data_IF_885618950963
#
_entry.id   IF_885618950963
#
_cell.length_a   1.000
_cell.length_b   1.000
_cell.length_c   1.000
_cell.angle_alpha   90.00
_cell.angle_beta   90.00
_cell.angle_gamma   90.00
#
_symmetry.space_group_name_H-M   'P 1'
#
loop_
_entity.id
_entity.type
_entity.pdbx_description
1 polymer ?
#
# COMPACT_ATOMS: atom_id res chain seq x y z
N UNK A 1 -22.39 -29.12 -0.99
CA UNK A 1 -21.84 -28.31 -2.21
C UNK A 1 -20.51 -26.97 -1.93
N UNK A 2 -19.45 -27.06 -2.84
CA UNK A 2 -18.73 -26.63 -1.99
C UNK A 2 -18.13 -25.07 -3.22
N UNK A 3 -18.50 -23.90 -2.59
CA UNK A 3 -18.97 -23.08 -2.86
C UNK A 3 -17.24 -22.69 -3.39
N UNK A 4 -17.07 -22.71 -4.59
CA UNK A 4 -15.66 -22.09 -5.39
C UNK A 4 -15.59 -20.58 -5.96
N UNK A 5 -15.95 -20.20 -4.51
CA UNK A 5 -15.76 -18.24 -4.77
C UNK A 5 -13.87 -18.37 -4.44
N UNK A 6 -13.49 -17.79 -5.48
CA UNK A 6 -11.91 -17.70 -6.23
C UNK A 6 -12.23 -16.45 -5.24
N UNK A 7 -10.95 -16.37 -3.99
CA UNK A 7 -11.09 -15.27 -3.37
C UNK A 7 -10.55 -14.11 -4.24
N UNK A 8 -11.30 -13.16 -3.79
CA UNK A 8 -11.04 -11.84 -4.99
C UNK A 8 -9.53 -11.24 -4.82
N UNK A 9 -9.06 -11.09 -5.60
CA UNK A 9 -7.42 -11.21 -5.92
C UNK A 9 -7.48 -9.88 -4.81
N UNK A 10 -6.47 -9.58 -3.77
CA UNK A 10 -6.59 -8.53 -3.07
C UNK A 10 -5.72 -7.81 -3.58
N UNK A 11 -5.96 -6.67 -4.58
CA UNK A 11 -5.11 -6.06 -5.29
C UNK A 11 -4.23 -5.00 -4.75
N UNK A 12 -4.71 -4.87 -3.35
CA UNK A 12 -3.63 -3.90 -2.25
C UNK A 12 -2.32 -4.24 -2.55
N UNK A 13 -1.60 -3.25 -2.29
CA UNK A 13 -0.38 -3.03 -2.83
C UNK A 13 0.81 -2.97 -0.95
N UNK A 14 0.98 -3.68 -0.34
CA UNK A 14 1.86 -3.98 0.88
C UNK A 14 3.03 -3.54 0.48
N UNK A 15 3.47 -2.14 1.27
CA UNK A 15 5.05 -2.05 1.32
C UNK A 15 5.95 -2.06 2.60
N UNK A 16 6.65 -3.49 2.01
CA UNK A 16 7.03 -3.76 3.69
C UNK A 16 8.68 -3.24 3.70
N UNK A 17 8.91 -3.03 5.16
CA UNK A 17 10.80 -3.19 5.41
C UNK A 17 11.07 -4.38 5.32
N UNK A 18 11.87 -5.10 4.19
CA UNK A 18 12.35 -6.65 4.15
C UNK A 18 13.35 -7.20 5.34
N UNK A 19 13.91 -6.47 5.97
CA UNK A 19 14.92 -6.54 7.30
C UNK A 19 14.11 -6.25 8.46
N UNK A 20 13.51 -5.99 8.43
CA UNK A 20 12.30 -5.63 9.78
C UNK A 20 11.13 -6.33 9.91
N UNK A 21 10.50 -6.82 8.29
CA UNK A 21 9.40 -6.93 8.48
C UNK A 21 8.44 -6.40 8.60
N UNK A 22 8.80 -4.90 9.33
CA UNK A 22 7.48 -3.90 9.44
C UNK A 22 6.88 -3.39 8.23
N UNK A 23 5.72 -3.81 8.13
CA UNK A 23 4.75 -2.34 7.09
C UNK A 23 5.11 -0.85 7.28
N UNK A 24 5.54 -0.30 6.04
CA UNK A 24 5.79 0.88 5.90
C UNK A 24 4.90 1.30 5.23
N UNK A 25 3.97 1.14 4.31
CA UNK A 25 2.63 1.37 3.96
C UNK A 25 1.58 0.83 3.37
N UNK A 26 0.24 0.65 3.48
CA UNK A 26 -1.08 -0.17 2.84
C UNK A 26 -1.51 0.85 1.54
N UNK A 27 -1.72 0.25 0.55
CA UNK A 27 -2.62 1.25 -0.49
C UNK A 27 -3.71 0.05 -0.33
N UNK A 28 -4.50 0.08 -0.27
CA UNK A 28 -6.26 -0.50 -0.67
C UNK A 28 -6.24 0.07 -2.28
N UNK A 29 -7.07 -0.78 -3.32
CA UNK A 29 -7.52 -1.00 -3.62
C UNK A 29 -9.30 -0.62 -4.10
N UNK A 30 -9.49 0.75 -4.71
CA UNK A 30 -11.12 0.78 -5.21
C UNK A 30 -11.20 0.48 -6.83
N UNK A 31 -11.74 -0.82 -6.56
CA UNK A 31 -12.23 -1.42 -7.93
C UNK A 31 -13.32 -0.53 -8.59
N UNK A 32 -14.12 0.13 -7.93
CA UNK A 32 -14.91 0.88 -8.95
C UNK A 32 -14.50 2.46 -9.58
N UNK A 33 -13.30 2.99 -9.04
CA UNK A 33 -13.00 4.10 -9.16
C UNK A 33 -11.30 3.60 -9.97
N UNK A 34 -10.87 2.25 -10.01
CA UNK A 34 -9.93 1.91 -10.48
C UNK A 34 -8.49 3.00 -9.67
N UNK A 35 -8.69 2.92 -8.51
CA UNK A 35 -7.29 3.85 -8.01
C UNK A 35 -6.99 2.71 -6.39
N UNK A 36 -6.18 3.44 -6.20
CA UNK A 36 -5.18 3.19 -5.05
C UNK A 36 -5.33 3.90 -3.95
N UNK A 37 -6.09 3.73 -2.51
CA UNK A 37 -5.81 5.02 -1.63
C UNK A 37 -5.00 4.42 -0.46
N UNK A 38 -4.07 5.37 0.12
CA UNK A 38 -3.36 5.27 1.65
C UNK A 38 -4.82 5.00 2.37
N UNK A 39 -4.56 3.89 2.70
CA UNK A 39 -5.68 3.47 4.36
C UNK A 39 -4.96 3.62 5.24
N UNK A 40 -3.26 3.20 5.62
CA UNK A 40 -2.74 3.70 6.55
C UNK A 40 -1.14 4.79 6.70
N UNK A 41 -1.57 4.82 7.49
CA UNK A 41 -0.20 6.15 7.75
C UNK A 41 0.32 5.53 8.79
N UNK A 42 1.36 4.83 8.63
CA UNK A 42 2.67 4.25 9.59
C UNK A 42 3.68 5.52 10.10
N UNK A 43 3.45 5.84 11.27
CA UNK A 43 3.84 7.51 11.85
C UNK A 43 5.38 7.32 11.50
N UNK A 44 6.39 6.62 10.98
CA UNK A 44 7.31 6.68 10.97
C UNK A 44 8.11 6.93 9.33
N UNK A 45 6.88 7.09 8.09
CA UNK A 45 7.22 7.33 6.84
C UNK A 45 6.29 8.47 5.98
N UNK A 46 6.98 8.88 5.59
CA UNK A 46 5.78 9.77 4.36
C UNK A 46 5.56 9.51 2.74
N UNK A 47 4.71 8.88 2.55
CA UNK A 47 4.19 8.36 1.06
C UNK A 47 4.40 9.36 0.49
N UNK A 48 4.95 9.86 -0.89
CA UNK A 48 4.47 10.58 -2.21
C UNK A 48 4.43 9.54 -3.26
N UNK A 49 2.95 9.78 -3.76
CA UNK A 49 2.66 9.02 -5.01
C UNK A 49 2.77 10.06 -6.22
N UNK A 50 3.92 9.68 -7.31
CA UNK A 50 3.57 10.70 -8.50
C UNK A 50 2.85 9.73 -9.96
N UNK A 51 2.48 10.47 -10.14
CA UNK A 51 1.14 10.25 -11.31
C UNK A 51 2.13 9.67 -12.63
N UNK A 52 2.84 10.48 -12.94
CA UNK A 52 3.32 10.99 -14.26
C UNK A 52 3.89 9.98 -14.31
N UNK A 53 5.26 9.55 -13.43
CA UNK A 53 6.58 8.34 -13.78
C UNK A 53 5.91 7.04 -13.02
N UNK A 54 4.62 6.98 -12.16
CA UNK A 54 3.89 5.45 -11.68
C UNK A 54 5.08 4.92 -10.52
N UNK A 55 5.02 5.87 -9.85
CA UNK A 55 6.42 5.57 -8.84
C UNK A 55 5.78 6.03 -7.49
N UNK A 56 6.09 5.32 -6.24
CA UNK A 56 5.51 5.61 -4.62
C UNK A 56 6.82 5.89 -4.23
N UNK A 57 7.17 6.67 -3.68
CA UNK A 57 8.61 7.48 -3.41
C UNK A 57 8.09 6.92 -1.33
N UNK A 58 8.84 6.22 -0.74
CA UNK A 58 9.06 6.70 0.66
C UNK A 58 10.11 7.03 1.45
N UNK A 59 9.97 8.14 2.61
CA UNK A 59 10.63 9.43 3.33
C UNK A 59 10.72 8.29 4.74
N UNK A 60 11.56 8.08 4.92
CA UNK A 60 11.82 8.03 6.82
C UNK A 60 11.70 9.56 7.30
N UNK A 61 10.57 9.31 8.29
CA UNK A 61 10.86 10.87 9.28
C UNK A 61 11.54 10.35 10.01
N UNK A 62 12.80 11.29 10.01
CA UNK A 62 14.02 11.60 11.02
C UNK A 62 13.90 12.35 11.59
N UNK A 63 12.65 13.02 11.74
CA UNK A 63 12.51 13.88 13.22
C UNK A 63 12.64 13.51 14.44
N UNK A 64 13.85 13.96 14.89
CA UNK A 64 14.07 12.71 16.68
C UNK A 64 12.73 13.65 17.40
#
# INVERSE_FOLDING_TARGET
MFNNGSTPFIKDINIVDKATNRQLAYFKYNIKEDIYTEDEKVHRVITQINTMDRSITIYYNIAS
#
